data_IF_278104329817
#
_entry.id   IF_278104329817
#
_cell.length_a   1.000
_cell.length_b   1.000
_cell.length_c   1.000
_cell.angle_alpha   90.00
_cell.angle_beta   90.00
_cell.angle_gamma   90.00
#
_symmetry.space_group_name_H-M   'P 1'
#
loop_
_entity.id
_entity.type
_entity.pdbx_description
1 polymer ?
#
# COMPACT_ATOMS: atom_id res chain seq x y z
N UNK A 1 30.45 -1.62 6.65
CA UNK A 1 28.92 -1.41 5.54
C UNK A 1 28.21 -1.05 7.17
N UNK A 2 26.97 0.12 6.31
CA UNK A 2 26.04 0.75 7.33
C UNK A 2 24.60 -0.15 6.55
N UNK A 3 23.46 0.17 8.07
CA UNK A 3 22.35 -0.51 7.81
C UNK A 3 21.69 0.08 6.48
N UNK A 4 22.23 1.50 5.90
CA UNK A 4 21.52 2.08 5.01
C UNK A 4 21.72 1.68 3.83
N UNK A 5 23.36 0.80 3.46
CA UNK A 5 23.41 0.70 2.09
C UNK A 5 23.10 -1.23 2.01
N UNK A 6 22.57 -2.13 3.02
CA UNK A 6 22.50 -3.32 3.14
C UNK A 6 20.63 -3.11 2.62
N UNK A 7 20.03 -1.94 3.07
CA UNK A 7 18.55 -1.35 2.63
C UNK A 7 18.42 -1.26 1.21
N UNK A 8 19.24 -0.23 1.03
CA UNK A 8 19.76 -0.01 -0.58
C UNK A 8 19.94 -1.15 -1.18
N UNK A 9 20.47 -1.81 -1.02
CA UNK A 9 20.57 -3.20 -1.93
C UNK A 9 19.73 -3.73 -1.73
N UNK A 10 18.70 -4.42 -0.84
CA UNK A 10 17.35 -4.66 -0.58
C UNK A 10 16.41 -4.50 -1.98
N UNK A 11 16.45 -2.68 -2.02
CA UNK A 11 15.62 -1.99 -2.79
C UNK A 11 15.85 -2.46 -4.46
N UNK A 12 17.57 -2.23 -4.40
CA UNK A 12 18.24 -2.77 -5.80
C UNK A 12 17.55 -4.10 -5.94
N UNK A 13 17.08 -4.93 -5.58
CA UNK A 13 17.38 -6.28 -6.03
C UNK A 13 15.67 -6.71 -6.10
N UNK A 14 14.95 -5.71 -5.46
CA UNK A 14 13.43 -6.29 -5.44
C UNK A 14 12.62 -5.04 -6.32
N UNK A 15 13.20 -4.01 -6.66
CA UNK A 15 12.30 -3.11 -7.64
C UNK A 15 12.25 -3.27 -8.85
N UNK A 16 13.31 -4.14 -9.89
CA UNK A 16 13.46 -4.05 -10.73
C UNK A 16 12.26 -5.54 -11.31
N UNK A 17 11.66 -6.64 -10.10
CA UNK A 17 11.63 -7.82 -10.41
C UNK A 17 9.88 -8.45 -9.73
N UNK A 18 10.06 -7.55 -8.52
CA UNK A 18 8.83 -7.84 -7.83
C UNK A 18 7.69 -7.42 -8.22
N UNK A 19 6.02 -8.33 -8.41
CA UNK A 19 4.95 -8.03 -8.69
C UNK A 19 4.46 -6.84 -7.70
N UNK A 20 4.22 -5.98 -8.49
CA UNK A 20 3.26 -4.81 -7.54
C UNK A 20 1.84 -4.84 -7.00
N UNK A 21 1.33 -5.12 -6.22
CA UNK A 21 -0.04 -4.61 -5.62
C UNK A 21 -0.77 -3.57 -4.97
N UNK A 22 -2.17 -3.67 -4.63
CA UNK A 22 -2.57 -2.23 -4.05
C UNK A 22 -2.97 -2.72 -2.88
N UNK A 23 -2.95 -2.22 -1.54
CA UNK A 23 -3.57 -2.04 -0.49
C UNK A 23 -3.61 -0.42 0.64
N UNK A 24 -5.45 -0.65 1.56
CA UNK A 24 -5.38 0.40 2.20
C UNK A 24 -5.33 0.24 3.48
N UNK A 25 -4.88 0.68 4.66
CA UNK A 25 -5.02 0.48 6.02
C UNK A 25 -6.20 0.47 6.31
N UNK A 26 -6.86 -0.93 7.32
CA UNK A 26 -8.29 -1.06 7.02
C UNK A 26 -8.77 0.42 8.54
N UNK A 27 -7.64 0.78 9.59
CA UNK A 27 -8.66 1.52 10.17
C UNK A 27 -8.57 2.99 9.37
N UNK A 28 -9.55 3.28 9.80
CA UNK A 28 -9.83 4.81 9.18
C UNK A 28 -9.94 4.69 7.51
N UNK A 29 -10.15 3.79 6.89
CA UNK A 29 -9.91 3.85 5.42
C UNK A 29 -11.64 4.82 4.63
N UNK A 30 -11.45 5.09 3.80
CA UNK A 30 -12.23 6.70 3.38
C UNK A 30 -12.78 5.95 2.02
N UNK A 31 -13.98 5.67 1.92
CA UNK A 31 -15.20 5.19 0.66
C UNK A 31 -15.05 6.23 -0.06
N UNK A 32 -15.24 6.29 -1.18
CA UNK A 32 -14.75 6.69 -2.46
C UNK A 32 -15.82 6.22 -3.17
N UNK A 33 -16.99 7.33 -3.42
CA UNK A 33 -18.10 7.29 -4.88
C UNK A 33 -17.34 7.79 -5.88
N UNK A 34 -17.74 7.16 -7.36
CA UNK A 34 -17.11 7.34 -8.44
C UNK A 34 -18.24 7.76 -9.32
N UNK A 35 -18.03 9.31 -9.31
CA UNK A 35 -19.07 9.21 -10.62
C UNK A 35 -18.41 9.60 -12.39
N UNK A 36 -18.78 9.25 -13.02
CA UNK A 36 -18.29 8.85 -14.63
C UNK A 36 -17.64 7.71 -14.32
N UNK A 37 -17.53 6.80 -13.58
CA UNK A 37 -16.91 5.52 -13.46
C UNK A 37 -17.84 4.60 -13.77
N UNK A 38 -17.44 3.41 -14.21
CA UNK A 38 -18.70 1.80 -14.87
C UNK A 38 -19.54 1.97 -12.96
N UNK A 39 -20.81 1.78 -13.63
CA UNK A 39 -22.17 1.44 -13.12
C UNK A 39 -22.20 -0.25 -11.99
N UNK A 40 -21.61 -0.81 -12.16
CA UNK A 40 -20.97 -2.42 -11.73
C UNK A 40 -19.26 -2.75 -11.48
N UNK A 41 -19.04 -3.45 -10.52
CA UNK A 41 -17.44 -4.27 -11.04
C UNK A 41 -17.39 -4.66 -11.63
N UNK A 42 -16.12 -4.58 -12.31
CA UNK A 42 -15.33 -5.33 -13.24
C UNK A 42 -14.14 -5.63 -13.06
N UNK A 43 -13.28 -6.66 -13.80
CA UNK A 43 -12.10 -7.18 -14.01
C UNK A 43 -11.02 -6.57 -15.32
N UNK A 44 -10.03 -6.18 -14.93
CA UNK A 44 -9.56 -5.94 -16.29
C UNK A 44 -7.97 -6.34 -15.51
N UNK A 45 -7.49 -7.34 -16.75
CA UNK A 45 -5.89 -7.50 -16.74
C UNK A 45 -4.72 -6.32 -16.84
N UNK A 46 -4.43 -6.14 -16.04
CA UNK A 46 -3.21 -5.57 -16.12
C UNK A 46 -1.51 -5.77 -15.39
N UNK A 47 -0.37 -4.96 -15.81
CA UNK A 47 0.94 -5.61 -15.87
C UNK A 47 0.92 -5.96 -14.08
N UNK A 48 1.48 -6.61 -13.78
CA UNK A 48 2.11 -7.11 -12.08
C UNK A 48 3.38 -6.49 -11.97
N UNK A 49 3.81 -5.36 -12.84
CA UNK A 49 5.21 -4.32 -13.12
C UNK A 49 5.43 -4.00 -14.37
N UNK A 50 5.36 -2.36 -14.21
CA UNK A 50 4.78 -1.36 -15.18
C UNK A 50 5.86 -1.72 -16.13
N UNK A 51 7.47 -1.94 -15.43
CA UNK A 51 8.47 -1.96 -16.23
C UNK A 51 9.07 -3.22 -16.48
N UNK A 52 8.50 -3.72 -16.19
CA UNK A 52 9.27 -5.42 -16.66
C UNK A 52 8.05 -6.59 -16.85
N UNK A 53 7.67 -6.74 -18.32
CA UNK A 53 6.57 -7.65 -18.91
C UNK A 53 6.95 -9.30 -17.74
N UNK A 54 7.76 -9.35 -17.49
CA UNK A 54 8.22 -10.91 -17.36
C UNK A 54 7.40 -11.34 -16.47
N UNK A 55 7.19 -10.53 -15.36
CA UNK A 55 6.15 -10.95 -14.25
C UNK A 55 5.36 -10.96 -14.56
N UNK A 56 4.60 -10.97 -15.71
CA UNK A 56 3.26 -11.06 -16.66
C UNK A 56 2.05 -9.82 -15.41
N UNK A 57 1.02 -10.61 -15.67
CA UNK A 57 -0.40 -9.49 -15.38
C UNK A 57 -1.06 -10.10 -14.34
N UNK A 58 -1.97 -9.35 -13.80
CA UNK A 58 -3.08 -9.73 -12.57
C UNK A 58 -4.51 -8.82 -12.70
N UNK A 59 -5.06 -9.66 -12.37
CA UNK A 59 -7.06 -8.63 -12.51
C UNK A 59 -6.38 -7.91 -11.24
N UNK A 60 -7.27 -6.43 -11.93
CA UNK A 60 -7.13 -5.71 -10.97
C UNK A 60 -8.61 -5.18 -11.19
N UNK A 61 -9.79 -5.18 -10.07
CA UNK A 61 -11.20 -4.52 -10.02
C UNK A 61 -11.15 -3.24 -9.72
N UNK A 62 -11.97 -3.10 -11.05
CA UNK A 62 -12.53 -2.10 -10.68
C UNK A 62 -13.99 -1.46 -10.41
N UNK A 63 -14.72 -0.37 -9.84
CA UNK A 63 -15.98 -0.36 -9.43
C UNK A 63 -16.39 0.98 -9.05
N UNK A 64 -17.71 1.47 -9.20
CA UNK A 64 -18.34 2.40 -8.70
C UNK A 64 -17.89 3.32 -7.13
N UNK A 65 -16.97 2.32 -6.51
CA UNK A 65 -16.43 2.98 -5.02
C UNK A 65 -15.18 2.26 -5.15
N UNK A 66 -14.79 3.08 -4.09
CA UNK A 66 -12.98 2.84 -4.06
C UNK A 66 -13.20 3.39 -2.10
N UNK A 67 -11.71 2.48 -2.00
CA UNK A 67 -11.50 2.77 -0.68
C UNK A 67 -9.91 3.32 -1.03
N UNK A 68 -9.81 4.28 0.02
CA UNK A 68 -8.92 5.32 -0.31
C UNK A 68 -7.97 5.73 1.30
N UNK A 69 -6.47 5.19 1.52
CA UNK A 69 -5.81 5.64 2.89
C UNK A 69 -6.07 6.77 3.70
N UNK A 70 -6.08 7.46 4.59
CA UNK A 70 -7.12 8.51 5.08
C UNK A 70 -6.29 9.34 5.43
N UNK A 71 -4.75 9.08 5.14
CA UNK A 71 -3.59 10.00 4.82
C UNK A 71 -3.38 10.54 3.74
N UNK A 72 -3.76 9.56 2.54
CA UNK A 72 -3.76 10.59 1.29
C UNK A 72 -4.78 11.52 1.24
N UNK A 73 -5.94 11.22 1.60
CA UNK A 73 -7.23 11.92 1.73
C UNK A 73 -7.25 13.26 2.24
N UNK A 74 -6.38 13.36 3.35
CA UNK A 74 -6.67 14.18 4.53
C UNK A 74 -5.26 15.24 4.02
N UNK A 75 -4.76 15.28 2.61
CA UNK A 75 -4.04 15.97 1.95
C UNK A 75 -4.83 16.57 0.88
N UNK A 76 -6.16 16.21 0.49
CA UNK A 76 -6.74 16.74 -0.60
C UNK A 76 -7.47 18.01 -0.53
N UNK A 77 -7.42 19.13 -1.34
CA UNK A 77 -8.61 20.09 -1.60
C UNK A 77 -9.46 19.75 -2.58
N UNK A 78 -10.60 20.54 -2.20
CA UNK A 78 -12.22 20.24 -2.78
C UNK A 78 -11.89 20.84 -4.35
N UNK A 79 -12.33 20.10 -5.26
CA UNK A 79 -11.99 20.70 -6.99
C UNK A 79 -10.65 20.44 -7.35
N UNK A 80 -10.00 19.81 -6.77
CA UNK A 80 -8.48 19.02 -6.98
C UNK A 80 -8.48 18.08 -7.60
N UNK A 81 -7.44 17.82 -8.96
CA UNK A 81 -7.36 16.79 -9.65
C UNK A 81 -6.08 16.16 -9.58
N UNK A 82 -6.99 14.87 -8.88
CA UNK A 82 -5.88 13.83 -8.53
C UNK A 82 -5.41 12.57 -9.61
N UNK A 83 -4.47 12.00 -9.31
CA UNK A 83 -4.62 10.84 -10.35
C UNK A 83 -4.78 9.50 -9.36
N UNK A 84 -5.68 8.84 -10.20
CA UNK A 84 -5.58 7.18 -9.13
C UNK A 84 -4.87 6.30 -9.86
N UNK A 85 -3.83 5.49 -9.45
CA UNK A 85 -2.47 4.97 -9.94
C UNK A 85 -3.53 3.51 -10.57
N UNK A 86 -2.50 3.51 -12.26
CA UNK A 86 -3.24 2.54 -12.85
C UNK A 86 -4.71 2.90 -13.42
N UNK A 87 -5.33 3.68 -13.15
CA UNK A 87 -6.95 4.07 -13.66
C UNK A 87 -7.31 5.39 -14.72
N UNK A 88 -6.81 6.39 -14.06
CA UNK A 88 -6.95 8.22 -14.68
C UNK A 88 -6.72 9.15 -13.48
N UNK A 89 -6.85 9.85 -14.22
CA UNK A 89 -7.19 11.29 -13.59
C UNK A 89 -8.81 10.96 -12.72
N UNK A 90 -8.75 12.43 -11.75
CA UNK A 90 -10.49 12.15 -11.12
C UNK A 90 -10.25 13.53 -10.50
N UNK A 91 -10.90 14.18 -9.96
CA UNK A 91 -11.55 15.41 -9.40
C UNK A 91 -12.18 15.67 -8.38
N UNK A 92 -11.33 15.74 -7.19
CA UNK A 92 -12.39 15.66 -5.60
C UNK A 92 -13.32 16.23 -5.89
N UNK A 93 -14.88 16.27 -5.02
CA UNK A 93 -15.85 16.92 -5.17
C UNK A 93 -16.47 17.00 -3.87
N UNK A 94 -16.65 17.99 -2.99
CA UNK A 94 -17.51 18.22 -2.33
C UNK A 94 -16.90 17.74 -0.72
N UNK A 95 -15.34 17.69 -1.07
CA UNK A 95 -14.26 17.35 0.41
C UNK A 95 -15.10 18.15 1.26
N UNK A 96 -15.40 17.85 2.44
CA UNK A 96 -15.46 18.38 3.86
C UNK A 96 -14.58 17.39 4.90
N UNK A 97 -13.68 18.26 5.18
CA UNK A 97 -13.18 18.51 6.28
C UNK A 97 -13.24 18.52 7.72
N UNK A 98 -14.09 19.17 8.01
CA UNK A 98 -15.17 19.78 9.37
C UNK A 98 -14.73 18.78 10.42
N UNK A 99 -14.94 17.38 10.20
CA UNK A 99 -14.71 16.23 10.73
C UNK A 99 -13.57 15.48 10.73
N UNK A 100 -13.22 15.00 11.31
CA UNK A 100 -12.03 13.50 11.56
C UNK A 100 -11.87 12.47 12.23
N UNK A 101 -11.81 11.38 11.38
CA UNK A 101 -11.53 10.65 10.28
C UNK A 101 -12.65 11.27 9.15
N UNK A 102 -12.41 11.28 8.07
CA UNK A 102 -12.79 11.73 6.90
C UNK A 102 -13.50 10.07 6.45
N UNK A 103 -14.80 10.08 6.30
CA UNK A 103 -15.22 8.78 6.29
C UNK A 103 -15.91 8.27 5.06
N UNK A 104 -16.18 9.65 4.08
CA UNK A 104 -16.17 9.35 2.61
C UNK A 104 -16.10 10.70 2.00
N UNK A 105 -15.94 10.85 0.88
CA UNK A 105 -15.73 11.89 -0.44
C UNK A 105 -16.47 11.70 -1.54
N UNK A 106 -16.25 12.37 -2.79
CA UNK A 106 -16.78 12.14 -3.98
C UNK A 106 -16.05 12.52 -4.77
N UNK A 107 -15.47 11.27 -5.66
CA UNK A 107 -14.11 11.63 -7.05
C UNK A 107 -15.32 12.00 -8.41
N UNK A 108 -15.12 12.43 -9.40
CA UNK A 108 -15.42 12.43 -11.02
C UNK A 108 -14.54 12.22 -11.54
N UNK A 109 -14.41 11.14 -12.40
CA UNK A 109 -13.71 10.61 -13.18
C UNK A 109 -13.31 11.49 -14.42
N UNK A 110 -11.92 11.52 -14.24
CA UNK A 110 -11.44 12.51 -15.55
C UNK A 110 -10.53 12.06 -16.46
N UNK A 111 -10.80 10.84 -17.15
CA UNK A 111 -9.70 10.19 -17.87
C UNK A 111 -9.38 10.75 -19.04
N UNK A 112 -9.70 12.02 -19.81
CA UNK A 112 -9.01 12.93 -20.54
C UNK A 112 -7.90 13.61 -19.78
N UNK A 113 -7.75 13.89 -18.51
CA UNK A 113 -7.03 14.36 -17.74
C UNK A 113 -5.41 13.60 -17.65
N UNK A 114 -3.93 14.79 -17.56
CA UNK A 114 -3.12 14.30 -17.61
C UNK A 114 -2.49 14.26 -16.69
N UNK A 115 -1.82 12.71 -16.31
CA UNK A 115 -0.86 12.41 -14.86
C UNK A 115 0.43 13.23 -14.55
N UNK A 116 0.55 14.04 -15.58
CA UNK A 116 1.80 15.09 -15.35
C UNK A 116 1.87 15.93 -14.34
N UNK A 117 0.13 16.57 -14.80
CA UNK A 117 0.01 17.96 -13.95
C UNK A 117 -0.56 17.55 -12.81
N UNK A 118 -1.04 16.19 -12.52
CA UNK A 118 -1.40 16.20 -10.71
C UNK A 118 -0.03 16.43 -10.25
N UNK A 119 -0.18 16.50 -8.74
CA UNK A 119 0.96 16.71 -7.56
C UNK A 119 0.48 15.14 -6.99
N UNK A 120 -1.05 15.04 -7.05
CA UNK A 120 -1.14 13.97 -5.86
C UNK A 120 -1.35 12.26 -6.85
N UNK A 121 -0.87 11.63 -6.67
CA UNK A 121 -0.97 10.08 -7.24
C UNK A 121 -1.29 9.15 -6.30
N UNK A 122 -2.16 8.78 -5.99
CA UNK A 122 -2.82 7.17 -4.53
C UNK A 122 -3.21 6.35 -5.45
N UNK A 123 -2.79 5.20 -4.63
CA UNK A 123 -3.10 4.32 -4.36
C UNK A 123 -4.58 3.91 -4.26
N UNK A 124 -5.52 3.07 -4.69
CA UNK A 124 -6.59 2.67 -4.07
C UNK A 124 -7.16 1.40 -4.40
N UNK A 125 -8.45 0.63 -3.82
CA UNK A 125 -8.76 -0.74 -3.66
C UNK A 125 -10.55 -0.44 -4.16
N UNK A 126 -11.14 -0.95 -5.21
CA UNK A 126 -12.20 -1.02 -5.53
C UNK A 126 -13.13 -1.47 -3.97
N UNK A 127 -14.20 -0.91 -3.56
CA UNK A 127 -14.94 -1.39 -2.34
C UNK A 127 -16.02 -2.80 -2.92
N UNK A 128 -15.24 -3.49 -3.29
CA UNK A 128 -15.73 -4.37 -3.77
C UNK A 128 -15.56 -5.75 -2.93
N UNK A 129 -16.70 -6.78 -2.08
CA UNK A 129 -16.43 -7.66 -1.54
C UNK A 129 -15.74 -8.69 -1.73
N UNK A 130 -15.81 -9.00 -3.19
CA UNK A 130 -14.94 -10.28 -3.49
C UNK A 130 -13.38 -9.58 -3.89
N UNK A 131 -13.01 -8.44 -3.74
CA UNK A 131 -11.85 -7.62 -4.12
C UNK A 131 -11.08 -7.99 -3.11
N UNK A 132 -11.61 -7.47 -1.57
CA UNK A 132 -11.07 -7.38 -0.47
C UNK A 132 -10.45 -8.68 0.48
N UNK A 133 -9.30 -8.47 0.55
CA UNK A 133 -8.41 -9.49 1.39
C UNK A 133 -7.90 -9.03 2.44
N UNK A 134 -8.34 -9.36 3.69
CA UNK A 134 -7.58 -9.22 5.13
C UNK A 134 -6.04 -9.52 4.65
N UNK A 135 -5.09 -8.65 5.36
CA UNK A 135 -3.31 -8.70 5.93
C UNK A 135 -2.91 -8.06 7.09
N UNK A 136 -1.87 -8.82 7.16
CA UNK A 136 -1.61 -8.03 8.36
C UNK A 136 -0.38 -7.50 7.19
N UNK A 137 0.46 -6.38 8.03
CA UNK A 137 1.68 -5.85 7.84
C UNK A 137 2.03 -4.95 8.80
N UNK A 138 3.71 -6.04 8.88
CA UNK A 138 4.50 -5.86 9.33
C UNK A 138 5.82 -5.21 9.72
N UNK A 139 5.87 -4.06 10.10
CA UNK A 139 7.03 -3.65 10.44
C UNK A 139 8.23 -3.85 11.44
N UNK A 140 9.66 -3.67 10.92
CA UNK A 140 10.69 -4.23 11.92
C UNK A 140 11.42 -2.92 12.13
N UNK A 141 11.93 -2.33 13.72
CA UNK A 141 12.93 -1.44 14.04
C UNK A 141 14.13 -2.33 14.57
N UNK A 142 15.01 -1.60 15.12
CA UNK A 142 16.10 -2.03 15.59
C UNK A 142 15.79 -2.69 16.56
N UNK A 143 17.07 -3.58 17.08
CA UNK A 143 16.88 -4.69 18.71
C UNK A 143 17.17 -3.75 19.35
N UNK A 144 18.31 -2.92 18.92
CA UNK A 144 19.24 -1.86 20.19
C UNK A 144 18.47 -0.62 20.25
N UNK A 145 19.23 0.66 20.83
CA UNK A 145 18.91 1.55 20.84
C UNK A 145 20.43 2.24 20.61
N UNK A 146 21.25 1.10 20.57
CA UNK A 146 22.99 2.29 20.16
C UNK A 146 23.39 1.44 19.36
N UNK A 147 23.79 2.74 18.19
CA UNK A 147 24.12 2.16 16.91
C UNK A 147 25.68 0.87 17.10
N UNK A 148 26.41 1.17 17.98
CA UNK A 148 27.25 0.00 18.43
C UNK A 148 27.30 0.16 20.44
N UNK A 149 28.00 -0.80 20.42
CA UNK A 149 27.91 -1.21 21.74
C UNK A 149 29.36 -1.71 22.18
N UNK A 150 30.10 -0.44 23.36
CA UNK A 150 31.14 -0.23 23.46
C UNK A 150 31.68 -2.06 24.84
N UNK A 151 33.11 -2.04 24.87
CA UNK A 151 33.09 -3.25 26.05
C UNK A 151 32.65 -3.29 26.81
N UNK A 152 31.93 -2.48 27.74
CA UNK A 152 31.46 -1.73 29.09
C UNK A 152 30.26 -1.89 28.87
N UNK A 153 29.63 -1.86 27.92
CA UNK A 153 28.13 -1.63 27.82
C UNK A 153 27.66 -2.83 28.39
N UNK A 154 26.56 -2.78 29.32
CA UNK A 154 25.50 -4.01 29.24
C UNK A 154 24.82 -3.84 28.48
N UNK A 155 24.28 -4.93 27.38
CA UNK A 155 23.01 -5.23 26.38
C UNK A 155 21.66 -4.74 26.93
N UNK A 156 21.49 -5.42 27.83
CA UNK A 156 19.94 -4.82 28.88
C UNK A 156 19.74 -3.50 28.86
N UNK A 157 20.74 -3.27 29.06
CA UNK A 157 20.26 -1.23 28.65
C UNK A 157 20.22 -0.49 27.43
N UNK A 158 20.39 -1.36 26.21
CA UNK A 158 20.04 -0.54 24.92
C UNK A 158 19.18 -1.47 24.46
N UNK A 159 18.77 -2.85 24.92
CA UNK A 159 17.36 -3.07 24.15
C UNK A 159 15.99 -1.98 23.35
N UNK A 160 15.68 -2.21 22.67
CA UNK A 160 14.53 -1.68 22.33
C UNK A 160 13.08 -2.19 22.65
N UNK A 161 12.64 -1.34 23.30
CA UNK A 161 11.24 -1.49 23.89
C UNK A 161 10.02 -2.29 23.13
N UNK A 162 10.35 -1.50 21.88
CA UNK A 162 9.39 -1.97 21.06
C UNK A 162 9.99 -1.97 19.85
N UNK A 163 10.07 -3.68 18.66
CA UNK A 163 10.86 -3.76 17.74
C UNK A 163 9.81 -3.76 16.39
N UNK A 164 8.69 -3.99 17.34
CA UNK A 164 7.59 -4.86 15.65
C UNK A 164 6.41 -3.71 15.73
N UNK A 165 5.97 -3.31 14.69
CA UNK A 165 4.50 -2.65 14.40
C UNK A 165 3.58 -3.56 13.26
N UNK A 166 2.29 -3.58 13.56
CA UNK A 166 1.37 -4.34 12.75
C UNK A 166 0.39 -3.58 12.35
N UNK A 167 0.07 -3.29 11.26
CA UNK A 167 -0.87 -2.00 10.88
C UNK A 167 -2.02 -3.70 9.97
N UNK A 168 -3.22 -3.51 10.11
CA UNK A 168 -4.36 -4.51 10.06
C UNK A 168 -4.41 -3.67 8.59
N UNK A 169 -4.38 -4.52 7.34
CA UNK A 169 -5.10 -3.73 5.87
C UNK A 169 -5.82 -4.57 5.14
N UNK A 170 -6.90 -3.82 4.11
CA UNK A 170 -7.25 -4.28 3.21
C UNK A 170 -6.10 -4.17 1.59
N UNK A 171 -6.12 -5.56 1.30
CA UNK A 171 -5.42 -5.88 0.13
C UNK A 171 -6.44 -6.27 -1.11
N UNK A 172 -5.42 -6.33 -2.48
CA UNK A 172 -6.13 -6.42 -3.57
C UNK A 172 -6.45 -8.16 -3.63
N UNK A 173 -7.21 -8.84 -4.34
CA UNK A 173 -7.71 -10.08 -3.98
C UNK A 173 -6.98 -11.24 -5.36
N UNK A 174 -6.23 -10.39 -6.08
CA UNK A 174 -5.20 -11.09 -6.68
C UNK A 174 -3.74 -11.51 -5.99
N UNK A 175 -3.43 -10.82 -4.78
CA UNK A 175 -2.56 -11.68 -4.04
C UNK A 175 -2.97 -13.11 -3.80
N UNK A 176 -4.17 -13.94 -4.23
CA UNK A 176 -4.58 -15.01 -3.56
C UNK A 176 -3.31 -16.10 -4.10
N UNK A 177 -2.60 -16.20 -4.98
CA UNK A 177 -2.34 -16.84 -5.40
C UNK A 177 -0.31 -16.50 -5.13
N UNK A 178 -0.31 -15.94 -3.99
CA UNK A 178 0.88 -15.70 -3.78
C UNK A 178 1.28 -16.90 -2.55
N UNK A 179 2.36 -17.24 -2.38
CA UNK A 179 3.33 -18.35 -1.50
C UNK A 179 3.81 -18.13 -0.49
N UNK A 180 4.04 -18.35 0.86
CA UNK A 180 5.18 -18.15 1.53
C UNK A 180 6.14 -17.84 0.85
N UNK A 181 7.06 -16.94 0.97
CA UNK A 181 8.67 -16.37 0.94
C UNK A 181 8.80 -15.36 -0.61
N UNK A 182 7.28 -15.50 -1.43
CA UNK A 182 7.05 -14.61 -2.24
C UNK A 182 7.90 -13.08 -2.20
N UNK A 183 8.13 -12.13 -2.45
CA UNK A 183 8.40 -11.12 -2.53
C UNK A 183 7.40 -10.35 -3.65
N UNK A 184 6.90 -8.95 -2.63
CA UNK A 184 5.85 -7.88 -3.47
C UNK A 184 6.31 -6.97 -3.02
N UNK A 185 5.75 -5.52 -3.87
CA UNK A 185 5.41 -4.45 -3.41
C UNK A 185 3.95 -4.15 -3.40
N UNK A 186 3.91 -3.32 -2.07
CA UNK A 186 2.81 -2.83 -1.64
C UNK A 186 2.86 -1.18 -2.42
N UNK A 187 2.28 -1.31 -3.54
CA UNK A 187 2.29 0.57 -3.84
C UNK A 187 2.31 1.60 -3.15
N UNK A 188 2.73 2.69 -2.69
CA UNK A 188 2.71 3.82 -1.65
C UNK A 188 3.53 2.98 -0.12
N UNK A 189 3.16 1.51 0.00
CA UNK A 189 3.24 1.33 1.48
C UNK A 189 5.00 0.16 1.65
N UNK A 190 5.77 0.31 0.44
CA UNK A 190 7.22 -0.71 0.30
C UNK A 190 6.90 -1.83 -0.13
N UNK A 191 7.83 -2.31 0.27
CA UNK A 191 8.35 -3.95 -0.26
C UNK A 191 7.93 -4.78 0.80
N UNK A 192 7.20 -5.83 0.69
CA UNK A 192 7.47 -6.77 1.62
C UNK A 192 7.45 -8.33 1.18
N UNK A 193 7.59 -9.44 1.94
CA UNK A 193 8.51 -10.71 2.38
C UNK A 193 6.49 -11.23 2.58
N UNK A 194 5.96 -12.33 1.76
CA UNK A 194 5.18 -13.41 2.43
C UNK A 194 5.32 -14.35 3.66
N UNK A 195 5.43 -13.78 4.40
CA UNK A 195 5.35 -14.75 5.87
C UNK A 195 4.49 -15.78 5.59
N UNK A 196 3.46 -15.22 5.79
CA UNK A 196 2.16 -16.48 5.38
C UNK A 196 1.09 -15.97 4.26
N UNK A 197 0.98 -17.13 3.33
CA UNK A 197 -0.30 -17.08 2.47
C UNK A 197 -1.57 -16.56 2.95
N UNK A 198 -2.26 -15.95 2.05
CA UNK A 198 -3.68 -16.20 2.41
C UNK A 198 -4.36 -17.43 2.33
N UNK A 199 -4.98 -17.05 3.89
CA UNK A 199 -5.81 -18.21 4.52
C UNK A 199 -5.10 -19.16 5.57
N UNK A 200 -3.81 -18.53 5.77
CA UNK A 200 -2.62 -19.53 6.45
C UNK A 200 -2.65 -18.69 7.90
N UNK A 201 -2.47 -17.28 7.62
CA UNK A 201 -2.14 -16.72 8.92
C UNK A 201 -3.37 -16.35 10.05
N UNK A 202 -3.30 -16.00 11.07
CA UNK A 202 -4.26 -15.72 11.89
C UNK A 202 -5.87 -15.39 11.54
N UNK A 203 -6.90 -16.14 11.64
CA UNK A 203 -7.91 -15.62 10.86
C UNK A 203 -8.14 -15.29 9.36
N UNK A 204 -7.24 -16.37 8.84
CA UNK A 204 -6.95 -16.65 7.86
C UNK A 204 -6.43 -15.04 6.76
N UNK A 205 -5.85 -14.68 7.29
CA UNK A 205 -5.43 -13.07 6.46
C UNK A 205 -4.18 -13.44 5.92
N UNK A 206 -3.50 -13.02 4.98
CA UNK A 206 -2.10 -13.03 4.71
C UNK A 206 -1.34 -12.21 5.98
N UNK A 207 0.43 -12.38 6.05
CA UNK A 207 0.74 -11.65 7.04
C UNK A 207 1.99 -11.44 5.91
N UNK A 208 2.90 -10.34 6.13
CA UNK A 208 3.69 -9.36 5.21
C UNK A 208 4.78 -8.83 6.02
N UNK A 209 5.19 -9.38 5.83
CA UNK A 209 6.74 -8.81 6.62
C UNK A 209 7.09 -7.75 5.57
N UNK A 210 7.60 -6.34 6.04
CA UNK A 210 8.05 -5.10 5.76
C UNK A 210 9.44 -5.72 5.05
N UNK A 211 10.26 -5.31 3.90
CA UNK A 211 11.38 -5.42 3.81
C UNK A 211 12.11 -3.96 3.79
N UNK A 212 13.12 -3.46 4.65
CA UNK A 212 14.14 -2.35 5.27
C UNK A 212 14.31 -1.91 3.49
N UNK A 213 14.41 -0.54 2.96
CA UNK A 213 14.76 -0.42 1.61
C UNK A 213 15.06 0.94 1.39
N UNK A 214 15.25 1.74 2.95
CA UNK A 214 16.00 2.77 2.92
C UNK A 214 15.46 4.30 2.55
N UNK A 215 14.30 3.98 1.99
CA UNK A 215 12.76 5.79 2.02
C UNK A 215 12.66 5.97 3.56
N UNK A 216 12.22 7.29 3.59
CA UNK A 216 11.94 8.20 4.49
C UNK A 216 10.86 7.34 5.13
N UNK A 217 10.81 6.94 6.08
CA UNK A 217 9.67 6.58 7.29
C UNK A 217 8.11 7.34 7.23
N UNK A 218 7.12 6.72 6.31
CA UNK A 218 5.78 7.58 5.56
C UNK A 218 5.15 8.08 7.45
#
# INVERSE_FOLDING_TARGET
MDWTTIWAINKRMLDPVVPRYMAIEEKDAVTVTVTGGPEKSYKEDRPKHVKNPDVGTKQVTFGPKLLLDQADVAEFADNEEITLMSWGNAIVRGLDKSASPIKDLNLELHLAGDFKTTSKKVHWLAADPENLVKAELWDFGYLITKDTLEKDDNLDDYLAETTAWKVDALVDASIAGLKENDFIQLERKGYYRVDKALGQGPDGRAVLFKVPTGGQKG
#
